data_IF_135608541353
#
_entry.id   IF_135608541353
#
_cell.length_a   1.000
_cell.length_b   1.000
_cell.length_c   1.000
_cell.angle_alpha   90.00
_cell.angle_beta   90.00
_cell.angle_gamma   90.00
#
_symmetry.space_group_name_H-M   'P 1'
#
loop_
_entity.id
_entity.type
_entity.pdbx_description
1 polymer ?
#
# COMPACT_ATOMS: atom_id res chain seq x y z
N UNK A 1 18.72 12.29 5.53
CA UNK A 1 18.36 11.93 4.10
C UNK A 1 16.64 11.08 4.46
N UNK A 2 15.25 11.32 4.54
CA UNK A 2 14.41 9.75 4.70
C UNK A 2 14.80 9.04 4.29
N UNK A 3 14.61 8.12 4.80
CA UNK A 3 14.86 6.53 4.27
C UNK A 3 13.98 6.33 2.86
N UNK A 4 14.28 6.56 2.03
CA UNK A 4 13.54 5.88 0.94
C UNK A 4 12.71 3.92 1.11
N UNK A 5 11.78 4.18 1.94
CA UNK A 5 10.90 3.41 2.03
C UNK A 5 10.45 2.55 0.57
N UNK A 6 11.28 0.92 0.69
CA UNK A 6 10.70 0.45 -0.38
C UNK A 6 9.47 0.39 -0.37
N UNK A 7 8.90 0.67 -0.99
CA UNK A 7 7.13 0.09 -0.58
C UNK A 7 6.81 -1.30 -1.42
N UNK A 8 6.33 -1.74 -0.58
CA UNK A 8 6.01 -3.48 -0.99
C UNK A 8 4.61 -3.13 -1.49
N UNK A 9 3.78 -4.42 -2.52
CA UNK A 9 2.11 -4.64 -2.45
C UNK A 9 1.66 -4.67 -1.16
N UNK A 10 2.31 -5.28 -0.08
CA UNK A 10 1.89 -5.63 1.24
C UNK A 10 1.29 -4.33 2.23
N UNK A 11 1.82 -3.10 1.56
CA UNK A 11 1.25 -1.77 2.16
C UNK A 11 0.48 -1.41 1.19
N UNK A 12 -0.13 -1.63 0.34
CA UNK A 12 -1.38 -1.28 -0.25
C UNK A 12 -2.86 -1.51 0.33
N UNK A 13 -2.54 -3.32 1.20
CA UNK A 13 -3.87 -3.25 2.30
C UNK A 13 -4.13 -2.32 3.33
N UNK A 14 -3.20 -1.86 3.98
CA UNK A 14 -3.35 -1.13 5.56
C UNK A 14 -3.31 0.15 4.86
N UNK A 15 -3.11 0.58 3.97
CA UNK A 15 -3.08 2.20 3.59
C UNK A 15 -4.59 1.95 3.14
N UNK A 16 -4.81 1.47 2.52
CA UNK A 16 -6.43 1.38 2.40
C UNK A 16 -7.40 1.48 3.43
N UNK A 17 -7.12 0.27 4.11
CA UNK A 17 -7.49 0.25 5.48
C UNK A 17 -7.54 1.18 6.48
N UNK A 18 -6.73 2.46 6.43
CA UNK A 18 -6.01 3.00 7.49
C UNK A 18 -7.42 4.57 7.16
N UNK A 19 -8.09 4.58 5.75
CA UNK A 19 -8.84 5.57 5.70
C UNK A 19 -10.44 4.75 5.57
N UNK A 20 -10.25 3.32 6.12
CA UNK A 20 -11.50 2.52 5.67
C UNK A 20 -12.05 2.50 4.00
N UNK A 21 -11.35 2.65 3.23
CA UNK A 21 -11.61 2.69 2.06
C UNK A 21 -11.89 1.56 1.54
N UNK A 22 -12.89 1.14 0.52
CA UNK A 22 -13.22 -0.40 -0.38
C UNK A 22 -11.84 -0.36 -1.34
N UNK A 23 -12.39 -1.43 -2.05
CA UNK A 23 -11.62 -1.38 -3.43
C UNK A 23 -11.54 -0.57 -4.40
N UNK A 24 -13.22 -0.48 -4.41
CA UNK A 24 -13.87 0.71 -5.34
C UNK A 24 -13.00 1.62 -5.38
N UNK A 25 -13.03 2.75 -3.83
CA UNK A 25 -12.66 3.73 -3.48
C UNK A 25 -11.72 4.07 -3.96
N UNK A 26 -10.49 2.90 -3.30
CA UNK A 26 -9.23 2.80 -3.56
C UNK A 26 -8.77 2.93 -5.02
N UNK A 27 -9.55 1.96 -5.81
CA UNK A 27 -9.33 2.65 -7.46
C UNK A 27 -9.03 3.93 -8.20
N UNK A 28 -10.06 4.53 -7.52
CA UNK A 28 -10.12 6.14 -8.03
C UNK A 28 -9.04 6.71 -7.48
N UNK A 29 -8.08 6.34 -6.34
CA UNK A 29 -7.21 7.25 -5.56
C UNK A 29 -5.98 6.76 -6.31
N UNK A 30 -6.11 5.62 -6.55
CA UNK A 30 -4.29 4.88 -7.45
C UNK A 30 -4.91 4.69 -8.78
N UNK A 31 -5.66 4.91 -9.40
CA UNK A 31 -5.93 5.18 -11.02
C UNK A 31 -5.74 3.70 -11.90
N UNK A 32 -6.06 2.42 -11.11
CA UNK A 32 -5.86 1.29 -11.49
C UNK A 32 -7.31 0.84 -11.32
N UNK A 33 -7.29 -0.17 -11.87
CA UNK A 33 -8.54 -1.32 -11.92
C UNK A 33 -9.16 -2.14 -10.55
N UNK A 34 -9.79 -2.00 -9.86
CA UNK A 34 -10.00 -2.69 -8.33
C UNK A 34 -10.12 -3.92 -8.47
N UNK A 35 -10.05 -4.76 -9.43
CA UNK A 35 -10.11 -6.14 -10.32
C UNK A 35 -7.99 -6.55 -10.14
N UNK A 36 -7.05 -5.32 -10.70
CA UNK A 36 -5.74 -5.39 -10.42
C UNK A 36 -5.34 -4.88 -9.17
N UNK A 37 -6.04 -3.93 -8.21
CA UNK A 37 -5.43 -4.12 -6.95
C UNK A 37 -5.67 -4.80 -5.93
N UNK A 38 -6.71 -5.69 -5.76
CA UNK A 38 -7.01 -7.35 -5.48
C UNK A 38 -5.88 -8.10 -5.59
N UNK A 39 -5.25 -7.94 -7.09
CA UNK A 39 -4.26 -8.91 -7.66
C UNK A 39 -3.15 -8.55 -6.85
N UNK A 40 -2.95 -7.21 -6.78
CA UNK A 40 -1.50 -6.36 -6.11
C UNK A 40 -1.57 -6.79 -4.74
N UNK A 41 -2.59 -7.10 -3.99
CA UNK A 41 -3.34 -6.60 -2.17
C UNK A 41 -2.62 -8.28 -2.40
N UNK A 42 -3.11 -9.36 -3.11
CA UNK A 42 -2.56 -10.48 -2.85
C UNK A 42 -1.25 -11.14 -3.38
N UNK A 43 -0.04 -10.64 -3.80
CA UNK A 43 0.51 -10.92 -4.33
C UNK A 43 0.97 -11.55 -5.79
N UNK A 44 -0.24 -11.68 -6.14
CA UNK A 44 -0.54 -12.46 -7.68
C UNK A 44 0.02 -11.49 -8.69
N UNK A 45 0.23 -10.57 -8.90
CA UNK A 45 0.72 -9.31 -10.04
C UNK A 45 1.96 -8.84 -9.28
N UNK A 46 3.08 -8.60 -9.91
CA UNK A 46 4.17 -7.91 -9.65
C UNK A 46 4.02 -6.49 -9.56
N UNK A 47 4.57 -5.95 -8.11
CA UNK A 47 4.65 -4.43 -7.60
C UNK A 47 6.25 -4.24 -8.78
N UNK A 48 5.18 -3.46 -9.94
CA UNK A 48 6.31 -2.67 -10.93
C UNK A 48 6.35 -1.19 -10.58
N UNK A 49 7.51 -0.75 -10.92
CA UNK A 49 7.94 0.54 -11.33
C UNK A 49 6.25 1.72 -11.22
N UNK A 50 5.55 1.22 -12.38
CA UNK A 50 4.39 1.81 -12.54
C UNK A 50 3.31 1.92 -11.44
N UNK A 51 2.86 0.76 -11.12
CA UNK A 51 2.24 0.47 -9.88
C UNK A 51 2.88 1.19 -8.05
N UNK A 52 4.13 1.30 -8.46
CA UNK A 52 4.55 1.47 -6.91
C UNK A 52 4.27 3.37 -7.14
N UNK A 53 5.10 4.21 -8.25
CA UNK A 53 4.23 5.20 -8.70
C UNK A 53 2.72 6.06 -8.78
N UNK A 54 1.83 4.79 -9.52
CA UNK A 54 0.36 5.43 -8.82
C UNK A 54 -0.18 5.15 -7.35
N UNK A 55 0.91 3.93 -6.45
CA UNK A 55 0.45 4.05 -5.46
C UNK A 55 1.07 4.68 -4.64
N UNK A 56 2.16 5.56 -4.48
CA UNK A 56 2.69 7.17 -4.32
C UNK A 56 1.96 8.27 -4.63
N UNK A 57 1.17 8.57 -5.44
CA UNK A 57 0.29 9.18 -6.03
C UNK A 57 -1.57 8.73 -4.80
N UNK A 58 -1.62 7.81 -5.03
CA UNK A 58 -2.26 7.44 -3.86
C UNK A 58 -2.22 8.01 -2.48
N UNK A 59 -1.62 7.44 -1.79
CA UNK A 59 -0.74 7.87 -0.63
C UNK A 59 -1.18 9.46 -0.17
N UNK A 60 -0.08 10.46 -1.34
CA UNK A 60 -0.29 11.89 -1.51
C UNK A 60 -2.04 11.93 -1.28
N UNK A 61 -2.75 11.28 -1.97
CA UNK A 61 -4.12 12.03 -2.70
C UNK A 61 -4.97 11.66 -1.16
N UNK A 62 -4.56 10.59 -0.10
CA UNK A 62 -5.37 10.38 0.55
C UNK A 62 -4.84 10.83 1.79
N UNK A 63 -3.84 12.16 2.13
CA UNK A 63 -2.97 12.54 2.87
C UNK A 63 -2.36 11.36 4.16
N UNK A 64 -1.58 10.44 3.85
CA UNK A 64 -1.14 10.18 4.76
C UNK A 64 -0.25 10.55 4.96
N UNK A 65 0.35 10.44 6.29
CA UNK A 65 1.53 11.20 6.12
C UNK A 65 2.87 10.67 6.85
N UNK A 66 3.79 10.06 6.90
CA UNK A 66 5.12 9.63 6.51
C UNK A 66 5.45 8.70 7.86
N UNK A 67 4.35 9.39 9.42
CA UNK A 67 4.73 8.85 10.46
C UNK A 67 3.49 7.66 10.45
N UNK A 68 2.42 7.82 9.73
CA UNK A 68 1.84 6.62 9.53
C UNK A 68 1.95 5.72 8.66
N UNK A 69 3.03 6.01 7.68
CA UNK A 69 3.53 5.25 6.37
C UNK A 69 4.50 4.41 7.66
N UNK A 70 5.56 4.62 8.03
CA UNK A 70 6.20 4.23 9.19
C UNK A 70 5.58 3.41 10.27
N UNK A 71 4.42 3.88 10.19
CA UNK A 71 4.11 3.09 11.55
C UNK A 71 3.09 1.48 10.49
N UNK A 72 2.80 1.40 9.38
CA UNK A 72 2.25 0.82 8.49
C UNK A 72 3.57 -0.12 8.18
N UNK A 73 4.72 0.38 8.56
CA UNK A 73 5.72 -0.88 7.76
C UNK A 73 6.53 -1.66 8.88
N UNK A 74 6.60 -0.73 10.43
CA UNK A 74 6.81 -1.81 11.16
C UNK A 74 5.97 -2.09 11.61
N UNK A 75 4.85 -2.38 11.59
CA UNK A 75 3.54 -3.03 12.04
C UNK A 75 3.84 -4.50 10.73
N UNK A 76 3.88 -4.01 9.58
CA UNK A 76 4.10 -5.13 9.10
C UNK A 76 5.66 -6.05 9.24
N UNK A 77 7.20 -5.49 9.21
CA UNK A 77 7.84 -5.97 10.29
C UNK A 77 7.35 -6.83 11.49
N UNK A 78 7.19 -6.82 12.47
CA UNK A 78 6.38 -7.18 13.56
C UNK A 78 5.89 -8.51 13.14
N UNK A 79 5.09 -8.29 12.38
CA UNK A 79 4.11 -9.20 11.43
C UNK A 79 4.63 -10.80 10.53
N UNK A 80 5.85 -9.96 9.99
CA UNK A 80 6.84 -10.87 9.41
C UNK A 80 7.41 -11.57 10.20
N UNK A 81 8.33 -10.94 11.49
CA UNK A 81 8.90 -11.95 12.66
C UNK A 81 8.16 -12.54 12.96
N UNK A 82 6.47 -12.45 13.96
CA UNK A 82 6.23 -12.82 14.46
C UNK A 82 5.67 -14.72 13.29
N UNK A 83 5.85 -14.86 12.24
CA UNK A 83 5.52 -15.97 11.37
C UNK A 83 4.14 -15.67 10.76
N UNK A 84 2.73 -14.78 11.04
CA UNK A 84 2.56 -14.58 10.44
C UNK A 84 2.24 -14.52 8.68
N UNK A 85 1.55 -15.46 7.89
CA UNK A 85 1.78 -15.69 7.08
C UNK A 85 0.48 -14.93 6.10
#
# INVERSE_FOLDING_TARGET
MPYKQEFTYKHIRPVRHLRNKTLAEFSHFMNVDPSTIGKLERGELKFSPLYQSRFQEAIKRLRVSGIELASISKILEMKSQRGYR
#
